data_IF_335480344193
#
_entry.id   IF_335480344193
#
_cell.length_a   1.000
_cell.length_b   1.000
_cell.length_c   1.000
_cell.angle_alpha   90.00
_cell.angle_beta   90.00
_cell.angle_gamma   90.00
#
_symmetry.space_group_name_H-M   'P 1'
#
loop_
_entity.id
_entity.type
_entity.pdbx_description
1 polymer ?
#
# COMPACT_ATOMS: atom_id res chain seq x y z
N UNK A 1 7.34 21.29 -11.63
CA UNK A 1 6.38 20.36 -10.85
C UNK A 1 5.45 20.30 -11.50
N UNK A 2 5.06 20.52 -12.76
CA UNK A 2 3.89 20.25 -13.56
C UNK A 2 4.19 18.51 -14.02
N UNK A 3 5.11 18.05 -15.10
CA UNK A 3 4.82 17.14 -16.03
C UNK A 3 5.04 15.77 -14.85
N UNK A 4 5.82 15.74 -13.80
CA UNK A 4 5.38 14.99 -13.72
C UNK A 4 4.05 13.81 -12.91
N UNK A 5 3.45 14.96 -12.23
CA UNK A 5 2.29 14.93 -11.70
C UNK A 5 1.22 14.34 -12.79
N UNK A 6 1.05 14.64 -14.16
CA UNK A 6 0.37 14.81 -15.24
C UNK A 6 0.80 13.44 -15.15
N UNK A 7 1.74 13.21 -15.69
CA UNK A 7 2.62 11.50 -15.83
C UNK A 7 1.87 10.34 -15.16
N UNK A 8 2.15 10.88 -13.18
CA UNK A 8 1.44 9.80 -12.59
C UNK A 8 -0.03 9.85 -12.34
N UNK A 9 -0.93 11.13 -13.34
CA UNK A 9 -2.19 11.11 -12.56
C UNK A 9 -2.71 9.78 -14.28
N UNK A 10 -1.64 9.97 -14.97
CA UNK A 10 -2.18 9.54 -16.63
C UNK A 10 -1.98 7.85 -16.39
N UNK A 11 -0.89 7.57 -15.73
CA UNK A 11 -0.68 6.06 -15.40
C UNK A 11 -1.70 5.48 -14.55
N UNK A 12 -2.09 6.45 -13.41
CA UNK A 12 -2.31 5.66 -12.13
C UNK A 12 -4.81 5.35 -12.89
N UNK A 13 -4.83 6.69 -13.91
CA UNK A 13 -6.17 6.76 -14.18
C UNK A 13 -6.05 5.78 -15.51
N UNK A 14 -5.26 5.49 -16.52
CA UNK A 14 -5.11 4.09 -17.04
C UNK A 14 -5.07 2.73 -16.56
N UNK A 15 -4.30 2.73 -15.46
CA UNK A 15 -3.74 1.90 -14.52
C UNK A 15 -5.30 1.02 -14.15
N UNK A 16 -6.18 1.91 -13.66
CA UNK A 16 -7.58 1.79 -13.26
C UNK A 16 -8.52 1.76 -13.82
N UNK A 17 -9.19 2.29 -15.02
CA UNK A 17 -9.47 2.01 -16.46
C UNK A 17 -9.73 0.88 -17.05
N UNK A 18 -8.17 0.11 -17.23
CA UNK A 18 -7.83 -1.34 -17.82
C UNK A 18 -8.33 -2.34 -16.82
N UNK A 19 -7.85 -2.03 -15.57
CA UNK A 19 -7.91 -2.95 -14.36
C UNK A 19 -9.41 -3.49 -14.48
N UNK A 20 -10.51 -2.35 -14.33
CA UNK A 20 -11.67 -2.06 -14.13
C UNK A 20 -12.17 -2.96 -15.01
N UNK A 21 -11.62 -3.80 -15.71
CA UNK A 21 -12.29 -4.73 -16.79
C UNK A 21 -11.99 -6.00 -16.63
N UNK A 22 -13.49 -7.09 -16.90
CA UNK A 22 -12.84 -8.13 -16.51
C UNK A 22 -11.45 -9.01 -17.38
N UNK A 23 -11.45 -8.21 -18.27
CA UNK A 23 -10.59 -9.30 -19.75
C UNK A 23 -8.91 -9.02 -19.15
N UNK A 24 -8.90 -8.00 -18.14
CA UNK A 24 -7.55 -7.93 -17.74
C UNK A 24 -7.03 -8.82 -16.75
N UNK A 25 -7.39 -10.00 -16.65
CA UNK A 25 -8.08 -11.17 -15.65
C UNK A 25 -7.30 -12.34 -16.49
N UNK A 26 -6.66 -13.51 -16.45
CA UNK A 26 -6.91 -14.64 -16.72
C UNK A 26 -7.81 -15.32 -16.13
N UNK A 27 -8.64 -14.92 -15.23
CA UNK A 27 -9.94 -15.85 -14.46
C UNK A 27 -11.42 -15.28 -14.58
N UNK A 28 -12.07 -15.48 -14.32
CA UNK A 28 -13.55 -15.15 -13.82
C UNK A 28 -13.33 -14.18 -12.59
N UNK A 29 -13.88 -12.76 -13.16
CA UNK A 29 -13.97 -12.14 -12.14
C UNK A 29 -15.24 -11.65 -11.59
N UNK A 30 -15.23 -11.48 -9.86
CA UNK A 30 -17.04 -10.53 -9.56
C UNK A 30 -17.09 -9.26 -10.00
N UNK A 31 -18.09 -8.88 -10.25
CA UNK A 31 -18.39 -7.83 -10.97
C UNK A 31 -19.37 -7.01 -9.62
N UNK A 32 -19.30 -5.37 -9.08
CA UNK A 32 -18.18 -4.59 -10.00
C UNK A 32 -16.90 -5.26 -9.34
N UNK A 33 -15.26 -4.74 -9.83
CA UNK A 33 -14.43 -4.93 -9.25
C UNK A 33 -14.18 -3.31 -8.75
N UNK A 34 -13.89 -3.54 -7.04
CA UNK A 34 -13.75 -2.62 -6.77
C UNK A 34 -12.58 -2.08 -6.58
N UNK A 35 -12.06 -0.69 -6.69
CA UNK A 35 -10.66 -0.17 -6.93
C UNK A 35 -10.79 0.68 -5.55
N UNK A 36 -9.69 0.56 -4.65
CA UNK A 36 -8.98 1.00 -3.43
C UNK A 36 -7.72 1.80 -4.17
N UNK A 37 -7.74 3.07 -3.55
CA UNK A 37 -6.62 3.46 -4.05
C UNK A 37 -5.82 3.97 -2.15
N UNK A 38 -4.64 3.86 -2.74
CA UNK A 38 -3.42 4.15 -1.35
C UNK A 38 -2.23 5.50 -1.91
N UNK A 39 -1.54 6.00 -0.91
CA UNK A 39 -0.60 6.81 -1.59
C UNK A 39 0.23 6.26 -2.68
N UNK A 40 0.50 4.87 -2.67
CA UNK A 40 1.64 4.40 -2.84
C UNK A 40 1.04 2.81 -4.05
N UNK A 41 -0.09 2.72 -3.78
CA UNK A 41 -0.44 1.95 -4.74
C UNK A 41 -2.30 1.63 -5.29
N UNK A 42 -2.35 1.30 -5.98
CA UNK A 42 -4.22 0.68 -6.67
C UNK A 42 -4.13 -0.51 -6.43
N UNK A 43 -5.22 -1.00 -5.67
CA UNK A 43 -5.79 -2.74 -5.45
C UNK A 43 -7.07 -2.66 -5.74
N UNK A 44 -7.11 -4.10 -6.70
CA UNK A 44 -8.32 -4.32 -7.77
C UNK A 44 -9.05 -5.48 -6.96
N UNK A 45 -10.22 -5.58 -6.02
CA UNK A 45 -10.96 -6.74 -6.00
C UNK A 45 -11.83 -7.58 -6.73
N UNK A 46 -11.34 -8.55 -7.16
CA UNK A 46 -11.71 -9.35 -8.18
C UNK A 46 -13.09 -10.45 -7.70
N UNK A 47 -13.20 -10.36 -6.50
CA UNK A 47 -13.81 -11.37 -5.94
C UNK A 47 -13.27 -12.43 -4.89
N UNK A 48 -12.05 -13.04 -5.47
CA UNK A 48 -12.00 -14.56 -5.05
C UNK A 48 -10.13 -14.31 -5.07
N UNK A 49 -9.61 -13.32 -6.16
CA UNK A 49 -8.28 -12.41 -5.74
C UNK A 49 -8.31 -11.13 -5.53
N UNK A 50 -7.14 -10.58 -4.92
CA UNK A 50 -6.64 -8.90 -5.12
C UNK A 50 -5.56 -8.85 -5.77
N UNK A 51 -5.25 -7.97 -6.40
CA UNK A 51 -4.45 -7.57 -7.39
C UNK A 51 -3.67 -6.21 -6.74
N UNK A 52 -2.15 -5.62 -6.24
CA UNK A 52 -1.95 -4.72 -6.06
C UNK A 52 -1.28 -3.83 -6.80
N UNK A 53 -1.26 -2.67 -7.33
CA UNK A 53 -0.39 -2.47 -8.85
C UNK A 53 0.71 -1.24 -7.80
N UNK A 54 1.66 -0.92 -8.04
CA UNK A 54 2.33 -0.01 -7.64
C UNK A 54 2.15 1.37 -8.45
N UNK A 55 2.06 2.68 -7.98
CA UNK A 55 2.47 4.09 -8.56
C UNK A 55 3.54 4.13 -8.94
N UNK A 56 3.78 4.70 -9.90
CA UNK A 56 5.37 5.10 -10.14
C UNK A 56 5.70 6.98 -9.62
N UNK A 57 5.86 6.90 -8.06
CA UNK A 57 6.43 8.14 -7.22
C UNK A 57 7.64 7.85 -6.78
N UNK A 58 8.04 8.77 -6.25
CA UNK A 58 8.95 9.26 -5.61
C UNK A 58 9.20 10.26 -4.27
N UNK A 59 9.09 9.51 -3.01
CA UNK A 59 9.18 10.11 -1.99
C UNK A 59 10.46 10.26 -1.20
N UNK A 60 11.30 10.09 -1.91
CA UNK A 60 12.49 10.40 -1.16
C UNK A 60 13.26 9.17 -0.31
N UNK A 61 11.86 8.51 0.50
CA UNK A 61 12.06 7.32 1.60
C UNK A 61 11.88 6.10 0.39
N UNK A 62 11.40 6.10 -0.36
CA UNK A 62 10.92 5.02 -1.56
C UNK A 62 10.72 5.56 -2.88
N UNK A 63 11.60 4.95 -4.08
CA UNK A 63 11.19 5.05 -5.32
C UNK A 63 10.26 4.06 -5.78
N UNK A 64 9.55 4.52 -6.67
CA UNK A 64 8.59 3.37 -7.70
C UNK A 64 8.82 3.66 -8.95
N UNK A 65 9.39 5.19 -9.45
CA UNK A 65 9.49 5.52 -10.46
C UNK A 65 9.81 4.54 -11.93
N UNK A 66 10.65 3.14 -11.89
CA UNK A 66 11.06 2.01 -12.67
C UNK A 66 10.35 1.24 -12.21
N UNK A 67 10.23 0.59 -13.33
CA UNK A 67 9.05 -0.67 -13.74
C UNK A 67 10.44 -1.73 -13.00
N UNK A 68 11.59 -1.61 -13.39
CA UNK A 68 12.63 -2.61 -12.05
C UNK A 68 12.96 -2.24 -10.87
N UNK A 69 12.32 -0.74 -9.97
CA UNK A 69 11.90 -1.20 -8.91
C UNK A 69 10.59 -1.23 -8.31
N UNK A 70 9.50 -1.11 -9.07
CA UNK A 70 8.46 -1.71 -9.10
C UNK A 70 8.39 -3.16 -9.08
N UNK A 71 8.94 -3.87 -9.43
CA UNK A 71 9.25 -5.57 -9.85
C UNK A 71 9.93 -5.84 -8.31
N UNK A 72 10.96 -5.39 -8.01
CA UNK A 72 11.64 -5.32 -6.74
C UNK A 72 11.06 -5.17 -5.75
N UNK A 73 10.28 -4.55 -5.47
CA UNK A 73 9.58 -3.88 -4.03
C UNK A 73 8.21 -5.05 -4.03
N UNK A 74 7.85 -5.03 -5.52
CA UNK A 74 6.35 -5.94 -5.27
C UNK A 74 7.14 -7.37 -5.00
N UNK A 75 8.24 -7.86 -5.26
CA UNK A 75 9.01 -9.61 -4.66
C UNK A 75 9.12 -9.00 -3.56
N UNK A 76 9.63 -7.97 -3.25
CA UNK A 76 10.11 -7.52 -1.02
C UNK A 76 8.75 -7.54 -1.09
N UNK A 77 7.64 -7.29 -1.37
CA UNK A 77 6.09 -7.14 -0.14
C UNK A 77 5.99 -8.78 -0.28
N UNK A 78 5.98 -9.35 -1.26
CA UNK A 78 6.05 -10.88 -1.81
C UNK A 78 6.25 -11.86 -0.49
N UNK A 79 7.77 -11.16 -0.58
CA UNK A 79 8.74 -12.28 0.93
C UNK A 79 8.21 -11.82 2.07
N UNK A 80 8.30 -10.33 2.23
CA UNK A 80 7.80 -9.93 4.01
C UNK A 80 6.39 -9.93 4.24
N UNK A 81 5.99 -10.24 3.52
CA UNK A 81 4.52 -10.98 4.16
C UNK A 81 4.41 -11.87 4.15
N UNK A 82 4.82 -12.70 3.46
CA UNK A 82 4.54 -14.12 3.16
C UNK A 82 5.24 -14.79 4.64
N UNK A 83 5.93 -14.10 5.58
CA UNK A 83 6.46 -14.75 6.60
C UNK A 83 4.83 -14.69 7.75
N UNK A 84 4.16 -13.98 7.73
CA UNK A 84 3.14 -14.15 8.60
C UNK A 84 1.58 -14.31 7.83
N UNK A 85 1.40 -13.81 6.52
CA UNK A 85 0.36 -14.33 5.83
C UNK A 85 1.07 -15.21 4.48
N UNK A 86 0.94 -16.53 4.93
CA UNK A 86 2.02 -17.16 3.22
C UNK A 86 0.99 -17.49 2.71
N UNK A 87 -0.58 -17.78 2.70
CA UNK A 87 -1.46 -18.45 2.13
C UNK A 87 -2.44 -16.91 1.31
N UNK A 88 -1.95 -15.62 1.71
CA UNK A 88 -2.74 -14.84 1.99
C UNK A 88 -2.09 -13.73 0.46
N UNK A 89 -0.62 -13.93 0.19
CA UNK A 89 0.35 -13.70 -0.22
C UNK A 89 0.84 -14.81 -1.48
N UNK A 90 0.09 -14.20 -2.99
CA UNK A 90 0.59 -15.41 -3.89
C UNK A 90 1.81 -15.53 -4.68
N UNK A 91 1.64 -14.49 -5.39
CA UNK A 91 2.86 -14.11 -6.47
C UNK A 91 3.18 -13.16 -7.11
N UNK A 92 4.07 -12.67 -7.44
CA UNK A 92 3.80 -11.16 -8.58
C UNK A 92 3.53 -11.30 -10.01
N UNK A 93 2.36 -11.03 -10.44
CA UNK A 93 2.02 -11.59 -11.84
C UNK A 93 2.82 -10.04 -12.48
N UNK A 94 3.19 -10.78 -13.64
CA UNK A 94 3.51 -9.73 -15.05
C UNK A 94 2.72 -8.56 -15.65
N UNK A 95 2.48 -7.67 -15.90
CA UNK A 95 1.20 -6.72 -16.60
C UNK A 95 2.14 -6.17 -18.16
N UNK A 96 1.18 -6.93 -18.95
CA UNK A 96 1.36 -6.21 -20.36
C UNK A 96 0.85 -5.38 -21.07
N UNK A 97 0.57 -4.74 -21.61
CA UNK A 97 0.02 -4.19 -22.45
C UNK A 97 -0.47 -5.39 -24.29
N UNK A 98 -1.69 -5.13 -24.31
CA UNK A 98 -1.92 -6.19 -25.36
C UNK A 98 -2.97 -5.78 -25.94
N UNK A 99 -3.34 -5.29 -27.06
CA UNK A 99 -5.09 -4.45 -28.27
C UNK A 99 -4.59 -3.35 -27.38
N UNK A 100 -3.92 -2.77 -27.04
CA UNK A 100 -3.36 -1.06 -26.59
C UNK A 100 -3.98 -1.14 -24.69
N UNK A 101 -4.31 -2.22 -24.35
CA UNK A 101 -4.77 -2.02 -22.91
C UNK A 101 -4.17 -3.08 -22.18
N UNK A 102 -3.98 -2.34 -20.80
CA UNK A 102 -3.18 -3.45 -19.53
C UNK A 102 -4.02 -4.38 -19.25
N UNK A 103 -3.09 -5.67 -18.81
CA UNK A 103 -3.71 -6.76 -18.51
C UNK A 103 -2.33 -7.84 -17.83
N UNK A 104 -3.12 -8.56 -16.89
CA UNK A 104 -2.25 -9.66 -16.47
C UNK A 104 -2.05 -10.58 -17.41
N UNK A 105 -0.80 -11.28 -17.63
CA UNK A 105 -0.22 -12.53 -18.03
C UNK A 105 0.66 -13.57 -17.48
N UNK A 106 0.10 -14.46 -16.28
CA UNK A 106 1.14 -14.95 -15.84
C UNK A 106 2.23 -16.10 -16.50
N UNK A 107 1.16 -16.34 -17.40
CA UNK A 107 2.89 -17.66 -18.40
C UNK A 107 3.48 -16.16 -19.26
N UNK A 108 3.38 -14.99 -19.28
CA UNK A 108 3.93 -14.26 -20.58
C UNK A 108 3.20 -13.61 -21.23
N UNK A 109 3.44 -12.91 -21.84
CA UNK A 109 3.34 -12.39 -23.30
C UNK A 109 4.24 -11.61 -23.89
N UNK A 110 3.97 -10.86 -25.86
CA UNK A 110 4.78 -10.47 -25.78
C UNK A 110 5.37 -9.48 -25.87
N UNK A 111 6.41 -9.62 -25.95
CA UNK A 111 7.46 -8.28 -25.48
C UNK A 111 7.42 -8.48 -23.59
N UNK A 112 8.18 -6.89 -23.46
CA UNK A 112 8.73 -6.97 -22.27
C UNK A 112 7.24 -6.64 -20.93
N UNK A 113 7.26 -6.95 -19.61
CA UNK A 113 6.20 -6.23 -18.81
C UNK A 113 6.22 -4.70 -19.03
N UNK A 114 5.04 -4.11 -18.60
CA UNK A 114 4.81 -3.00 -18.52
C UNK A 114 4.76 -2.19 -16.78
N UNK A 115 4.40 -3.29 -16.06
CA UNK A 115 4.18 -3.44 -14.57
C UNK A 115 3.93 -4.75 -14.06
N UNK A 116 4.29 -4.54 -12.98
CA UNK A 116 3.92 -5.69 -12.10
C UNK A 116 2.62 -5.55 -10.90
N UNK A 117 1.93 -6.53 -10.59
CA UNK A 117 1.09 -6.44 -9.50
C UNK A 117 0.99 -7.61 -8.63
N UNK A 118 1.22 -7.77 -7.06
CA UNK A 118 1.11 -8.20 -6.35
C UNK A 118 -0.22 -8.87 -6.27
N UNK A 119 -0.15 -10.21 -6.39
CA UNK A 119 -1.41 -11.30 -6.53
C UNK A 119 -1.60 -11.63 -4.95
N UNK A 120 -2.81 -11.53 -4.35
CA UNK A 120 -3.13 -11.84 -3.06
C UNK A 120 -4.79 -12.72 -2.78
N UNK A 121 -5.44 -13.61 -1.92
CA UNK A 121 -6.22 -14.05 -1.62
C UNK A 121 -7.02 -12.44 -1.24
N UNK A 122 -8.22 -12.53 -1.58
CA UNK A 122 -8.72 -11.11 -1.08
C UNK A 122 -9.94 -11.53 0.09
N UNK A 123 -9.53 -10.51 0.94
CA UNK A 123 -9.85 -10.74 2.03
C UNK A 123 -11.63 -10.45 2.72
N UNK A 124 -12.28 -11.84 3.22
CA UNK A 124 -13.54 -11.48 3.89
C UNK A 124 -13.80 -10.30 4.23
N UNK A 125 -14.48 -9.18 3.80
CA UNK A 125 -15.04 -7.89 4.47
C UNK A 125 -15.48 -8.06 5.65
N UNK A 126 -16.56 -9.23 5.71
CA UNK A 126 -16.94 -9.54 7.23
C UNK A 126 -16.12 -10.54 8.34
N UNK A 127 -15.08 -10.51 7.58
CA UNK A 127 -13.44 -11.24 8.68
C UNK A 127 -12.46 -10.21 8.80
N UNK A 128 -13.03 -9.39 8.58
CA UNK A 128 -12.28 -8.24 8.82
C UNK A 128 -12.59 -7.55 10.45
N UNK A 129 -10.73 -7.21 11.19
CA UNK A 129 -10.88 -7.08 12.37
C UNK A 129 -12.16 -6.12 12.88
N UNK A 130 -11.88 -4.57 11.77
CA UNK A 130 -13.42 -3.80 12.19
C UNK A 130 -14.65 -4.62 11.84
N UNK A 131 -14.98 -5.05 11.10
CA UNK A 131 -16.34 -5.45 11.23
C UNK A 131 -16.51 -6.51 12.39
N UNK A 132 -15.59 -7.10 12.54
CA UNK A 132 -15.75 -8.47 13.57
C UNK A 132 -16.02 -8.07 14.84
N UNK A 133 -15.22 -6.73 14.83
CA UNK A 133 -15.51 -5.50 16.70
C UNK A 133 -16.67 -4.70 16.57
N UNK A 134 -17.36 -4.43 15.27
CA UNK A 134 -18.60 -3.30 15.75
C UNK A 134 -19.69 -4.36 15.71
N UNK A 135 -19.32 -5.97 15.15
CA UNK A 135 -20.52 -6.76 15.34
C UNK A 135 -19.74 -7.88 17.17
N UNK A 136 -19.42 -7.38 17.29
CA UNK A 136 -19.07 -7.95 18.76
C UNK A 136 -18.77 -9.39 18.85
N UNK A 137 -17.95 -9.92 17.74
CA UNK A 137 -17.51 -10.90 17.98
C UNK A 137 -16.41 -11.15 19.25
N UNK A 138 -16.42 -12.51 19.63
CA UNK A 138 -15.75 -13.20 20.67
C UNK A 138 -14.43 -12.94 20.65
N UNK A 139 -13.72 -11.85 20.43
CA UNK A 139 -12.15 -11.94 20.14
C UNK A 139 -10.93 -12.15 20.95
N UNK A 140 -11.45 -12.05 22.49
CA UNK A 140 -10.54 -11.87 23.72
C UNK A 140 -9.36 -13.16 23.58
N UNK A 141 -9.56 -14.16 23.13
CA UNK A 141 -8.42 -14.81 22.92
C UNK A 141 -7.82 -14.87 21.80
N UNK A 142 -7.99 -14.58 20.31
CA UNK A 142 -7.88 -14.28 19.52
C UNK A 142 -6.85 -13.07 19.59
N UNK A 143 -7.15 -12.16 20.03
CA UNK A 143 -6.32 -10.70 20.13
C UNK A 143 -5.01 -11.05 20.44
N UNK A 144 -5.09 -11.93 21.77
CA UNK A 144 -4.11 -12.06 22.53
C UNK A 144 -3.21 -13.16 22.35
N UNK A 145 -3.47 -14.21 21.13
CA UNK A 145 -3.09 -14.91 20.22
C UNK A 145 -1.78 -14.29 19.22
N UNK A 146 -2.90 -13.02 19.08
CA UNK A 146 -2.01 -12.64 17.93
C UNK A 146 -0.97 -11.31 18.37
N UNK A 147 -1.37 -10.53 19.73
CA UNK A 147 -0.23 -9.82 20.24
C UNK A 147 0.81 -10.45 20.63
N UNK A 148 0.81 -11.62 21.31
CA UNK A 148 2.12 -13.00 21.21
C UNK A 148 2.58 -13.34 20.02
N UNK A 149 1.91 -13.19 19.05
CA UNK A 149 2.43 -13.65 17.61
C UNK A 149 3.19 -12.77 17.31
N UNK A 150 3.16 -11.17 17.11
CA UNK A 150 3.52 -9.81 16.67
C UNK A 150 4.61 -9.60 17.65
N UNK A 151 4.73 -9.91 19.08
CA UNK A 151 5.57 -9.57 19.93
C UNK A 151 6.94 -10.42 19.32
N UNK A 152 6.67 -11.87 19.31
CA UNK A 152 7.59 -12.94 19.15
C UNK A 152 8.23 -12.52 17.92
N UNK A 153 7.50 -11.96 16.76
CA UNK A 153 7.85 -11.63 15.55
C UNK A 153 8.55 -10.61 15.35
N UNK A 154 8.34 -9.28 15.98
CA UNK A 154 9.36 -8.21 16.30
C UNK A 154 10.58 -8.31 17.16
N UNK A 155 10.11 -9.34 18.12
CA UNK A 155 11.68 -9.28 19.01
C UNK A 155 12.39 -10.45 18.00
N UNK A 156 12.05 -11.11 17.03
CA UNK A 156 13.22 -11.53 15.72
C UNK A 156 13.66 -10.84 14.82
N UNK A 157 12.86 -9.43 14.72
CA UNK A 157 13.15 -9.02 13.19
C UNK A 157 14.63 -7.97 13.56
N UNK A 158 15.49 -7.85 11.97
CA UNK A 158 16.53 -7.17 12.01
C UNK A 158 16.78 -6.02 12.50
N UNK A 159 17.58 -5.86 13.68
CA UNK A 159 17.71 -4.46 14.37
C UNK A 159 19.05 -4.15 14.32
N UNK A 160 19.35 -3.47 13.41
CA UNK A 160 20.88 -2.85 13.19
C UNK A 160 20.85 -1.45 12.80
N UNK A 161 21.98 -0.90 12.54
CA UNK A 161 22.76 0.33 12.54
C UNK A 161 21.51 1.52 11.06
N UNK A 162 21.43 0.78 10.28
CA UNK A 162 20.90 0.54 9.03
C UNK A 162 19.29 0.53 9.34
N UNK A 163 18.86 -0.22 10.04
CA UNK A 163 17.34 -0.51 10.09
C UNK A 163 17.09 0.60 11.13
N UNK A 164 17.62 1.24 12.64
CA UNK A 164 17.82 2.63 13.28
C UNK A 164 17.14 3.61 12.51
N UNK A 165 18.22 4.02 11.39
CA UNK A 165 18.64 5.22 11.15
C UNK A 165 17.23 5.56 10.36
N UNK A 166 16.25 4.78 9.81
CA UNK A 166 14.65 4.80 9.39
C UNK A 166 14.13 5.51 10.81
N UNK A 167 14.55 5.31 12.10
CA UNK A 167 13.45 5.76 13.45
C UNK A 167 13.85 6.99 13.42
N UNK A 168 15.25 7.58 13.25
CA UNK A 168 15.51 8.76 13.33
C UNK A 168 14.45 10.24 13.24
N UNK A 169 14.39 11.07 14.14
CA UNK A 169 13.40 12.06 14.14
C UNK A 169 13.53 12.47 12.69
N UNK A 170 14.64 12.97 12.11
CA UNK A 170 14.57 13.47 10.82
C UNK A 170 13.96 13.03 9.71
N UNK A 171 14.59 11.70 9.69
CA UNK A 171 13.89 10.69 8.83
C UNK A 171 12.37 10.60 8.79
N UNK A 172 11.48 10.63 10.26
CA UNK A 172 10.32 10.44 10.40
C UNK A 172 9.56 11.60 9.74
N UNK A 173 10.94 12.82 10.32
CA UNK A 173 9.34 14.45 10.07
C UNK A 173 9.39 14.23 8.51
N UNK A 174 10.39 13.65 7.71
CA UNK A 174 10.75 14.00 6.15
C UNK A 174 9.72 13.01 5.73
N UNK A 175 9.68 11.79 6.14
CA UNK A 175 8.68 10.69 5.65
C UNK A 175 7.07 11.58 6.07
N UNK A 176 6.91 11.53 7.40
CA UNK A 176 5.45 12.83 7.42
C UNK A 176 5.27 14.09 6.68
N UNK A 177 5.93 14.26 6.22
CA UNK A 177 5.42 15.71 4.93
C UNK A 177 5.35 15.21 4.05
N UNK A 178 5.95 14.12 3.50
CA UNK A 178 5.78 13.58 2.09
C UNK A 178 3.95 12.90 2.34
N UNK A 179 3.97 11.99 3.41
CA UNK A 179 2.53 11.09 3.70
C UNK A 179 1.42 12.35 4.02
N UNK A 180 1.32 13.42 4.52
CA UNK A 180 0.63 13.72 5.18
C UNK A 180 0.53 15.39 4.69
N UNK A 181 -0.92 15.74 4.10
CA UNK A 181 -1.48 17.09 3.40
C UNK A 181 -0.60 17.74 4.94
N UNK A 182 0.60 18.17 4.75
CA UNK A 182 1.02 19.67 5.73
C UNK A 182 0.95 20.57 4.68
N UNK A 183 -0.26 21.73 5.58
CA UNK A 183 -0.10 22.97 5.01
C UNK A 183 0.72 23.14 4.55
N UNK A 184 1.01 24.98 3.27
CA UNK A 184 2.35 24.55 3.04
C UNK A 184 3.38 25.69 3.99
N UNK A 185 4.06 25.11 4.32
CA UNK A 185 5.68 25.11 5.36
C UNK A 185 5.51 26.97 5.79
N UNK A 186 4.22 27.56 7.07
CA UNK A 186 4.59 29.03 7.25
C UNK A 186 5.96 28.47 8.31
N UNK A 187 7.04 28.96 8.35
CA UNK A 187 8.58 29.25 8.99
C UNK A 187 9.01 28.28 9.43
N UNK A 188 10.14 27.75 9.19
CA UNK A 188 11.07 26.55 9.74
C UNK A 188 11.61 27.20 10.88
N UNK A 189 11.09 28.23 11.64
CA UNK A 189 11.40 28.66 12.87
C UNK A 189 11.58 27.23 14.55
N UNK A 190 12.41 26.54 14.62
CA UNK A 190 12.04 25.69 15.54
C UNK A 190 11.46 26.17 17.08
N UNK A 191 11.45 27.68 17.37
CA UNK A 191 11.57 27.97 18.76
C UNK A 191 9.95 28.80 18.41
N UNK A 192 9.27 29.21 17.01
CA UNK A 192 8.02 29.18 16.56
C UNK A 192 7.13 27.95 17.20
N UNK A 193 6.20 28.58 17.88
CA UNK A 193 4.83 27.47 18.26
C UNK A 193 4.49 26.87 17.22
N UNK A 194 4.20 25.70 17.37
CA UNK A 194 3.43 24.62 15.95
C UNK A 194 2.33 25.72 15.83
N UNK A 195 1.64 26.41 14.28
CA UNK A 195 0.24 26.94 13.47
C UNK A 195 -1.08 26.30 14.62
N UNK A 196 -1.48 26.94 15.82
CA UNK A 196 -2.42 26.77 16.17
C UNK A 196 -3.41 25.71 15.49
N UNK A 197 -3.71 26.20 13.99
CA UNK A 197 -4.49 24.80 13.04
C UNK A 197 -3.50 23.53 13.19
N UNK A 198 -2.68 23.47 13.03
CA UNK A 198 -1.85 21.58 13.12
C UNK A 198 -2.13 21.81 15.11
N UNK A 199 -1.80 21.89 15.81
CA UNK A 199 -2.47 21.63 17.18
C UNK A 199 -3.21 21.22 17.29
N UNK A 200 -4.58 21.98 16.82
CA UNK A 200 -5.77 21.36 16.56
C UNK A 200 -6.21 20.30 16.54
N UNK A 201 -5.41 19.94 15.08
CA UNK A 201 -5.25 18.66 14.04
C UNK A 201 -5.03 17.52 15.10
N UNK A 202 -3.62 17.50 15.40
CA UNK A 202 -2.75 17.31 16.36
C UNK A 202 -3.79 16.44 17.92
N UNK A 203 -4.43 17.53 18.57
CA UNK A 203 -5.19 17.36 19.65
C UNK A 203 -6.60 16.87 19.10
N UNK A 204 -7.27 17.22 17.73
CA UNK A 204 -8.14 16.34 17.44
C UNK A 204 -7.87 14.77 16.99
N UNK A 205 -6.92 14.59 16.59
CA UNK A 205 -6.56 12.70 16.42
C UNK A 205 -5.96 12.36 17.53
N UNK A 206 -5.58 12.75 18.35
CA UNK A 206 -5.33 12.45 19.77
C UNK A 206 -6.61 11.81 20.84
N UNK A 207 -7.56 13.15 20.38
CA UNK A 207 -8.53 13.04 21.71
C UNK A 207 -9.63 11.79 20.51
N UNK A 208 -9.54 11.48 19.50
CA UNK A 208 -10.58 10.66 18.70
C UNK A 208 -9.79 9.26 18.93
N UNK A 209 -8.83 8.85 19.37
CA UNK A 209 -8.38 7.69 20.09
C UNK A 209 -8.10 7.43 21.50
N UNK A 210 -9.30 8.03 21.69
CA UNK A 210 -9.44 7.97 23.42
C UNK A 210 -10.85 7.27 23.88
N UNK A 211 -11.76 7.05 22.43
CA UNK A 211 -13.38 6.72 22.47
C UNK A 211 -12.87 5.31 21.86
#
# INVERSE_FOLDING_TARGET
>A
MTAARVHLNAHVEETIRDFSRPEAYPHPVRMPIEVRQTHISTVFLTGEWAYKIRKPVDFGFLDYTTIGARRHFSLEELRLNRRLCPDMYLEVAPVFRSGGRLQLQPDGGPGEPVDWAVRMRQLDEGRMLPTLLETGAPLGRRILDLANLLARFHAQARSDAETASFGRSKTLLHTLEQCLPLPPAESDDPSEPLPSSLRREIEAVQLQRLR
#
